data_IF_170116567102
#
_entry.id   IF_170116567102
#
_cell.length_a   1.000
_cell.length_b   1.000
_cell.length_c   1.000
_cell.angle_alpha   90.00
_cell.angle_beta   90.00
_cell.angle_gamma   90.00
#
_symmetry.space_group_name_H-M   'P 1'
#
loop_
_entity.id
_entity.type
_entity.pdbx_description
1 polymer ?
#
# COMPACT_ATOMS: atom_id res chain seq x y z
N UNK A 1 -15.87 13.12 -11.02
CA UNK A 1 -14.78 12.19 -11.91
C UNK A 1 -13.90 11.52 -11.10
N UNK A 2 -13.74 10.41 -11.81
CA UNK A 2 -12.65 8.56 -11.48
C UNK A 2 -11.67 9.30 -12.56
N UNK A 3 -10.20 9.21 -11.90
CA UNK A 3 -9.28 8.94 -12.60
C UNK A 3 -9.28 7.51 -13.34
N UNK A 4 -8.70 7.57 -14.68
CA UNK A 4 -8.74 6.34 -15.26
C UNK A 4 -7.85 5.52 -14.93
N UNK A 5 -8.30 4.31 -14.93
CA UNK A 5 -7.86 2.93 -14.31
C UNK A 5 -6.71 2.85 -14.75
N UNK A 6 -6.53 2.87 -16.43
CA UNK A 6 -5.16 2.52 -17.20
C UNK A 6 -4.54 3.98 -16.92
N UNK A 7 -2.88 3.87 -17.47
CA UNK A 7 -2.36 5.52 -17.75
C UNK A 7 -1.53 4.95 -19.32
N UNK A 8 -1.71 5.53 -20.05
CA UNK A 8 -0.34 4.97 -20.79
C UNK A 8 0.67 6.32 -20.46
N UNK A 9 2.37 5.70 -20.95
CA UNK A 9 3.08 6.79 -21.08
C UNK A 9 3.54 7.33 -22.72
N UNK A 10 4.17 7.92 -22.91
CA UNK A 10 4.90 8.00 -24.02
C UNK A 10 5.55 7.25 -24.16
N UNK A 11 6.34 6.52 -25.37
CA UNK A 11 7.65 6.21 -25.18
C UNK A 11 7.80 4.31 -25.05
N UNK A 12 8.98 3.94 -24.66
CA UNK A 12 9.37 2.03 -24.94
C UNK A 12 8.95 1.70 -23.90
N UNK A 13 7.85 0.61 -23.90
CA UNK A 13 7.31 -0.43 -23.07
C UNK A 13 8.29 -2.01 -23.40
N UNK A 14 8.56 -2.10 -21.86
CA UNK A 14 8.68 -3.83 -21.75
C UNK A 14 8.21 -4.78 -20.74
N UNK A 15 7.12 -5.75 -21.81
CA UNK A 15 6.04 -6.65 -20.96
C UNK A 15 7.56 -7.26 -19.85
N UNK A 16 6.77 -7.57 -19.02
CA UNK A 16 7.19 -8.31 -17.69
C UNK A 16 7.18 -9.85 -17.86
N UNK A 17 7.87 -10.72 -17.31
CA UNK A 17 7.05 -11.91 -16.98
C UNK A 17 6.87 -11.81 -15.93
N UNK A 18 5.70 -12.63 -15.65
CA UNK A 18 4.89 -13.24 -14.69
C UNK A 18 5.67 -13.99 -13.58
N UNK A 19 5.43 -14.12 -12.32
CA UNK A 19 6.03 -15.70 -11.55
C UNK A 19 5.43 -17.10 -12.67
N UNK A 20 6.27 -17.83 -12.71
CA UNK A 20 7.87 -18.32 -11.55
C UNK A 20 8.80 -17.46 -12.90
N UNK A 21 8.69 -17.20 -14.28
CA UNK A 21 9.47 -16.39 -15.00
C UNK A 21 11.14 -15.62 -14.42
N UNK A 22 11.40 -15.29 -13.06
CA UNK A 22 11.99 -14.77 -12.19
C UNK A 22 12.20 -13.09 -12.41
N UNK A 23 13.32 -12.75 -12.22
CA UNK A 23 13.84 -11.23 -12.33
C UNK A 23 13.05 -10.18 -11.90
N UNK A 24 12.90 -9.18 -12.10
CA UNK A 24 11.94 -8.04 -10.94
C UNK A 24 10.63 -8.10 -11.95
N UNK A 25 10.07 -9.13 -13.04
CA UNK A 25 9.02 -9.16 -13.30
C UNK A 25 8.35 -10.43 -12.07
N UNK A 26 8.84 -11.31 -11.79
CA UNK A 26 7.77 -11.98 -11.01
C UNK A 26 8.23 -11.31 -9.14
N UNK A 27 9.32 -10.53 -8.92
CA UNK A 27 8.63 -9.68 -7.92
C UNK A 27 7.31 -8.91 -7.83
N UNK A 28 7.12 -8.06 -8.84
CA UNK A 28 6.72 -7.48 -9.42
C UNK A 28 4.92 -7.64 -9.87
N UNK A 29 4.94 -8.81 -10.31
CA UNK A 29 3.67 -9.32 -10.12
C UNK A 29 3.36 -10.26 -8.48
N UNK A 30 4.33 -10.91 -8.06
CA UNK A 30 3.95 -10.94 -6.38
C UNK A 30 3.34 -9.49 -5.91
N UNK A 31 4.33 -8.94 -5.95
CA UNK A 31 3.99 -7.33 -5.21
C UNK A 31 2.27 -6.37 -5.15
N UNK A 32 2.58 -6.10 -6.53
CA UNK A 32 2.18 -4.80 -7.14
C UNK A 32 1.05 -4.65 -8.39
N UNK A 33 0.98 -6.38 -8.61
CA UNK A 33 0.35 -6.58 -10.07
C UNK A 33 -0.80 -6.28 -9.82
N UNK A 34 -1.80 -6.04 -10.65
CA UNK A 34 -3.30 -6.41 -11.06
C UNK A 34 -3.54 -7.56 -11.37
N UNK A 35 -4.82 -7.86 -10.82
CA UNK A 35 -5.24 -9.13 -10.90
C UNK A 35 -6.32 -9.01 -11.99
N UNK A 36 -6.88 -10.48 -12.49
CA UNK A 36 -7.95 -10.35 -13.36
C UNK A 36 -9.22 -10.14 -12.07
N UNK A 37 -9.68 -10.09 -11.07
CA UNK A 37 -10.05 -9.91 -10.56
C UNK A 37 -11.33 -8.68 -10.21
N UNK A 38 -11.66 -8.17 -10.28
CA UNK A 38 -12.73 -7.02 -10.06
C UNK A 38 -14.13 -7.06 -9.09
N UNK A 39 -13.84 -5.40 -8.41
CA UNK A 39 -14.89 -5.27 -7.40
C UNK A 39 -15.44 -3.92 -8.33
N UNK A 40 -16.39 -3.71 -7.81
CA UNK A 40 -17.28 -2.66 -8.18
C UNK A 40 -16.71 -1.74 -9.34
N UNK A 41 -16.44 -2.67 -10.44
CA UNK A 41 -16.00 -2.11 -12.04
C UNK A 41 -14.30 -1.61 -11.60
N UNK A 42 -13.86 -2.12 -10.78
CA UNK A 42 -12.48 -2.04 -10.67
C UNK A 42 -11.78 -3.14 -10.84
N UNK A 43 -10.44 -3.38 -11.47
CA UNK A 43 -9.37 -4.31 -11.53
C UNK A 43 -8.90 -3.93 -10.08
N UNK A 44 -9.00 -5.34 -9.36
CA UNK A 44 -8.09 -5.00 -7.84
C UNK A 44 -6.66 -5.55 -8.33
N UNK A 45 -5.69 -4.99 -7.33
CA UNK A 45 -4.44 -5.31 -7.40
C UNK A 45 -4.09 -6.21 -6.13
N UNK A 46 -2.57 -6.05 -6.06
CA UNK A 46 -2.04 -7.41 -5.65
C UNK A 46 -1.70 -6.71 -3.72
N UNK A 47 -1.99 -4.89 -4.02
CA UNK A 47 -2.00 -4.52 -2.47
C UNK A 47 -3.59 -4.20 -2.69
N UNK A 48 -3.83 -3.83 -0.97
CA UNK A 48 -5.44 -3.44 -0.92
C UNK A 48 -5.25 -1.06 -1.32
N UNK A 49 -5.99 -0.91 -1.29
CA UNK A 49 -6.24 0.62 -1.60
C UNK A 49 -8.00 1.10 -0.96
N UNK A 50 -7.98 2.12 -0.30
CA UNK A 50 -9.13 2.79 -0.06
C UNK A 50 -9.81 3.40 -1.42
N UNK A 51 -11.12 2.47 -1.52
CA UNK A 51 -12.06 2.70 -2.99
C UNK A 51 -11.28 2.11 -3.78
N UNK A 52 -10.27 1.33 -3.99
CA UNK A 52 -9.84 1.11 -5.41
C UNK A 52 -9.10 1.76 -6.02
N UNK A 53 -8.43 3.08 -5.42
CA UNK A 53 -8.07 4.27 -5.81
C UNK A 53 -6.47 3.94 -6.63
N UNK A 54 -5.92 2.86 -5.98
CA UNK A 54 -4.10 2.56 -6.09
C UNK A 54 -2.88 3.99 -6.23
N UNK A 55 -3.20 4.85 -5.18
CA UNK A 55 -2.60 5.83 -5.27
C UNK A 55 -0.85 5.99 -5.76
N UNK A 56 -0.23 4.50 -5.36
CA UNK A 56 0.60 3.77 -5.15
C UNK A 56 1.15 3.95 -6.68
N UNK A 57 2.45 4.65 -6.95
CA UNK A 57 2.71 4.53 -8.16
C UNK A 57 4.30 3.62 -8.14
N UNK A 58 5.39 2.78 -8.54
CA UNK A 58 6.63 1.99 -8.23
C UNK A 58 7.08 2.82 -9.48
N UNK A 59 7.87 3.11 -9.46
CA UNK A 59 9.36 3.43 -10.39
C UNK A 59 10.86 1.97 -10.05
N UNK A 60 10.87 1.93 -11.22
CA UNK A 60 12.12 0.32 -11.02
C UNK A 60 13.71 1.43 -11.36
N UNK A 61 14.70 1.53 -10.80
CA UNK A 61 15.91 2.11 -11.27
C UNK A 61 16.82 0.63 -11.00
N UNK A 62 17.70 1.08 -12.30
CA UNK A 62 18.47 -0.19 -12.18
C UNK A 62 19.42 0.26 -13.26
N UNK A 63 21.10 0.26 -13.29
CA UNK A 63 21.96 0.26 -14.00
C UNK A 63 21.75 1.45 -15.16
N UNK A 64 21.70 2.77 -14.64
CA UNK A 64 21.68 4.33 -14.58
C UNK A 64 20.53 4.26 -15.21
N UNK A 65 19.24 3.55 -15.20
CA UNK A 65 18.29 3.89 -16.16
C UNK A 65 16.93 3.61 -14.79
N UNK A 66 15.54 4.27 -14.91
CA UNK A 66 14.74 4.58 -14.07
C UNK A 66 13.70 4.58 -15.57
N UNK A 67 12.42 3.45 -14.86
CA UNK A 67 11.43 3.39 -15.44
C UNK A 67 10.11 2.97 -14.59
N UNK A 68 9.13 3.41 -15.04
CA UNK A 68 8.09 3.09 -14.12
C UNK A 68 7.03 1.66 -14.19
N UNK A 69 6.67 1.62 -13.71
CA UNK A 69 6.09 0.06 -14.15
C UNK A 69 4.57 0.52 -13.70
N UNK A 70 3.90 -0.39 -15.20
CA UNK A 70 1.90 -0.66 -15.22
C UNK A 70 1.70 -1.73 -14.34
N UNK A 71 1.45 -1.51 -13.74
CA UNK A 71 0.37 -2.90 -12.61
C UNK A 71 -0.52 -3.27 -13.65
N UNK A 72 -1.18 -3.00 -14.51
CA UNK A 72 -2.34 -3.37 -15.15
C UNK A 72 -1.67 -4.09 -16.20
N UNK A 73 -0.86 -3.77 -17.11
CA UNK A 73 -0.11 -4.39 -18.13
C UNK A 73 1.08 -5.26 -17.89
N UNK A 74 1.74 -5.07 -16.60
CA UNK A 74 2.69 -5.67 -16.16
C UNK A 74 4.08 -5.37 -16.83
N UNK A 75 4.12 -4.26 -17.15
CA UNK A 75 5.53 -3.82 -17.88
C UNK A 75 6.18 -2.52 -17.44
N UNK A 76 6.90 -2.42 -17.98
CA UNK A 76 7.79 -1.34 -17.64
C UNK A 76 7.74 -0.40 -18.26
N UNK A 77 7.68 0.75 -18.31
CA UNK A 77 7.39 2.32 -19.35
C UNK A 77 8.26 3.03 -19.10
N UNK A 78 8.63 4.24 -19.92
CA UNK A 78 9.34 5.81 -20.17
C UNK A 78 10.42 5.58 -19.59
N UNK A 79 11.67 4.63 -20.14
CA UNK A 79 12.51 4.87 -19.72
C UNK A 79 13.11 6.15 -19.49
N UNK A 80 13.86 6.61 -18.19
CA UNK A 80 14.66 7.95 -17.76
C UNK A 80 15.97 8.10 -17.92
N UNK A 81 17.04 8.21 -18.10
CA UNK A 81 18.53 8.68 -17.91
C UNK A 81 18.52 9.12 -16.08
N UNK A 82 19.45 7.56 -15.36
CA UNK A 82 19.60 7.72 -13.54
C UNK A 82 20.78 8.13 -13.53
N UNK A 83 21.14 9.29 -12.55
CA UNK A 83 22.67 9.48 -12.07
C UNK A 83 23.16 8.31 -11.07
N UNK A 84 22.13 7.05 -10.50
CA UNK A 84 22.18 6.08 -9.54
C UNK A 84 22.74 4.72 -10.81
N UNK A 85 23.88 4.31 -11.15
CA UNK A 85 24.23 3.38 -11.64
C UNK A 85 24.41 2.55 -10.45
N UNK A 86 23.60 1.35 -10.02
CA UNK A 86 24.19 0.50 -9.39
C UNK A 86 23.98 -0.94 -9.96
N UNK A 87 24.37 -1.60 -9.42
CA UNK A 87 24.16 -3.61 -9.70
C UNK A 87 22.97 -3.83 -9.30
N UNK A 88 22.28 -2.90 -8.12
CA UNK A 88 21.35 -3.28 -7.53
C UNK A 88 20.16 -2.81 -8.32
N UNK A 89 19.00 -3.45 -8.04
CA UNK A 89 17.39 -3.01 -8.32
C UNK A 89 16.93 -2.05 -6.87
N UNK A 90 16.66 -1.15 -7.35
CA UNK A 90 15.78 0.03 -6.47
C UNK A 90 14.59 0.21 -6.88
N UNK A 91 13.82 0.25 -6.22
CA UNK A 91 12.00 0.46 -6.25
C UNK A 91 11.68 1.56 -5.60
N UNK A 92 10.94 2.62 -6.21
CA UNK A 92 11.29 3.89 -5.14
C UNK A 92 9.45 3.55 -5.62
N UNK A 93 8.88 4.21 -4.70
CA UNK A 93 7.40 4.20 -4.29
C UNK A 93 6.91 5.77 -4.10
N UNK A 94 5.91 6.41 -5.07
CA UNK A 94 5.74 7.66 -4.56
C UNK A 94 3.88 7.55 -5.02
N UNK A 95 3.69 8.98 -3.77
CA UNK A 95 2.09 8.83 -4.33
C UNK A 95 1.74 9.71 -4.73
N UNK A 96 0.59 9.47 -5.81
CA UNK A 96 -0.38 10.40 -7.11
C UNK A 96 -1.36 10.96 -6.15
N UNK A 97 -1.61 11.87 -5.46
CA UNK A 97 -2.50 12.16 -5.04
C UNK A 97 -4.17 12.89 -5.50
N UNK A 98 -3.84 12.62 -6.49
CA UNK A 98 -4.81 12.81 -7.48
C UNK A 98 -5.59 11.59 -7.76
N UNK A 99 -5.56 10.71 -7.56
CA UNK A 99 -5.86 9.23 -7.29
C UNK A 99 -7.14 9.18 -6.42
N UNK A 100 -7.00 9.62 -5.23
CA UNK A 100 -7.95 9.75 -3.46
C UNK A 100 -8.09 10.98 -3.87
N UNK A 101 -7.96 12.14 -4.23
CA UNK A 101 -8.54 13.47 -3.68
C UNK A 101 -10.05 13.85 -4.05
N UNK A 102 -10.00 13.31 -5.08
CA UNK A 102 -11.40 13.54 -5.56
C UNK A 102 -12.77 13.39 -4.52
N UNK A 103 -12.68 11.64 -4.14
CA UNK A 103 -12.94 11.32 -3.40
C UNK A 103 -13.23 11.39 -1.48
N UNK A 104 -11.67 11.88 -1.34
CA UNK A 104 -11.42 11.88 -0.24
C UNK A 104 -11.39 13.16 0.49
N UNK A 105 -11.33 14.64 -0.38
CA UNK A 105 -10.48 15.67 -0.42
C UNK A 105 -9.05 16.21 0.82
N UNK A 106 -9.62 16.64 1.82
CA UNK A 106 -8.48 17.15 3.20
C UNK A 106 -7.61 15.46 3.55
N UNK A 107 -9.17 14.72 3.80
CA UNK A 107 -8.85 13.35 4.54
C UNK A 107 -7.94 12.55 3.93
N UNK A 108 -7.61 12.95 2.41
CA UNK A 108 -6.41 11.91 1.63
C UNK A 108 -5.16 11.41 2.07
N UNK A 109 -4.50 12.57 2.65
CA UNK A 109 -3.07 12.26 3.18
C UNK A 109 -2.78 10.80 4.23
N UNK A 110 -3.69 10.41 4.97
CA UNK A 110 -4.11 9.45 5.92
C UNK A 110 -3.78 8.22 5.31
N UNK A 111 -5.16 8.07 4.13
CA UNK A 111 -5.34 6.71 3.19
C UNK A 111 -4.29 7.10 2.16
N UNK A 112 -3.52 8.07 1.86
CA UNK A 112 -2.71 7.81 0.97
C UNK A 112 -1.38 7.35 1.84
N UNK A 113 -1.19 7.62 2.89
CA UNK A 113 -0.10 6.82 3.77
C UNK A 113 -0.46 5.04 4.37
N UNK A 114 -1.26 5.04 4.21
CA UNK A 114 -1.97 3.67 4.80
C UNK A 114 -1.46 2.86 2.82
N UNK A 115 -2.21 3.15 1.89
CA UNK A 115 -2.10 3.01 0.85
C UNK A 115 -0.23 2.69 0.26
N UNK A 116 0.65 3.71 0.96
CA UNK A 116 2.25 3.22 0.63
C UNK A 116 2.32 2.06 1.77
N UNK A 117 2.10 2.48 3.21
CA UNK A 117 2.24 1.04 3.97
C UNK A 117 2.57 -0.34 3.58
N UNK A 118 0.95 -0.36 2.89
CA UNK A 118 0.41 -1.60 1.91
C UNK A 118 1.54 -1.93 0.87
N UNK A 119 1.72 -1.32 0.04
CA UNK A 119 2.62 -1.27 -0.98
C UNK A 119 4.26 -1.78 -0.13
N UNK A 120 4.61 -0.89 0.33
CA UNK A 120 5.84 -1.37 1.15
C UNK A 120 5.91 -3.07 1.33
N UNK A 121 4.45 -3.00 2.39
CA UNK A 121 4.61 -4.59 3.03
C UNK A 121 4.65 -5.62 1.94
N UNK A 122 3.89 -5.12 0.81
CA UNK A 122 3.50 -6.12 -0.29
C UNK A 122 5.16 -6.50 -1.35
N UNK A 123 5.99 -4.97 -1.38
CA UNK A 123 7.21 -5.82 -2.00
C UNK A 123 8.43 -6.22 -1.10
N UNK A 124 8.28 -5.51 -0.04
CA UNK A 124 9.21 -6.60 1.28
C UNK A 124 8.76 -7.89 1.56
N UNK A 125 7.41 -8.07 1.53
CA UNK A 125 6.65 -9.84 1.66
C UNK A 125 6.92 -10.29 -0.20
N UNK A 126 7.24 -9.96 -1.13
CA UNK A 126 7.61 -10.75 -2.08
C UNK A 126 9.36 -10.65 -2.68
N UNK A 127 9.59 -9.97 -2.16
CA UNK A 127 11.37 -10.24 -1.78
C UNK A 127 11.65 -11.00 -0.96
N UNK A 128 10.47 -11.28 0.11
CA UNK A 128 11.21 -12.33 1.40
C UNK A 128 10.71 -13.78 0.58
N UNK A 129 9.56 -13.59 -0.02
CA UNK A 129 9.16 -15.57 -0.39
C UNK A 129 10.63 -15.59 -1.67
N UNK A 130 10.67 -14.56 -2.44
CA UNK A 130 11.78 -15.34 -3.03
C UNK A 130 13.38 -14.80 -3.22
N UNK A 131 13.49 -14.95 -1.86
CA UNK A 131 14.86 -15.04 -1.32
C UNK A 131 15.50 -13.93 -1.45
N UNK A 132 15.48 -13.10 -1.60
CA UNK A 132 15.91 -11.75 -1.94
C UNK A 132 16.05 -11.00 -0.76
N UNK A 133 17.49 -10.67 -0.15
CA UNK A 133 17.65 -9.79 0.68
C UNK A 133 16.76 -7.99 0.30
N UNK A 134 16.12 -7.36 1.21
CA UNK A 134 15.57 -6.24 0.89
C UNK A 134 15.38 -5.59 1.89
N UNK A 135 16.11 -4.28 2.23
CA UNK A 135 15.66 -2.93 3.24
C UNK A 135 14.97 -2.27 2.10
N UNK A 136 13.88 -1.14 2.88
CA UNK A 136 13.39 -0.18 2.85
C UNK A 136 13.24 1.14 3.41
N UNK A 137 13.74 2.25 2.78
CA UNK A 137 14.01 3.10 3.74
C UNK A 137 13.28 4.48 3.04
N UNK A 138 12.52 5.49 3.95
CA UNK A 138 11.49 6.18 4.25
C UNK A 138 12.71 6.93 5.15
N UNK A 139 11.98 8.82 4.73
CA UNK A 139 12.58 9.79 5.10
C UNK A 139 13.68 10.41 4.80
N UNK A 140 14.28 10.03 3.39
CA UNK A 140 14.93 11.39 2.78
C UNK A 140 14.47 12.44 2.14
N UNK A 141 13.52 12.81 1.70
CA UNK A 141 12.57 13.84 1.42
C UNK A 141 12.41 13.43 -0.19
N UNK A 142 11.86 14.35 -0.39
CA UNK A 142 11.18 14.15 -2.32
C UNK A 142 12.13 14.21 -3.04
N UNK A 143 13.03 15.47 -2.60
CA UNK A 143 14.40 15.76 -3.59
C UNK A 143 15.10 14.77 -3.46
N UNK A 144 15.63 14.18 -2.92
CA UNK A 144 16.46 13.46 -2.64
C UNK A 144 16.04 11.87 -3.00
N UNK A 145 15.13 11.52 -3.23
CA UNK A 145 14.81 10.32 -3.73
C UNK A 145 14.12 10.57 -5.30
N UNK A 146 13.97 11.72 -5.49
CA UNK A 146 13.77 11.99 -6.78
C UNK A 146 14.97 11.62 -7.51
N UNK A 147 15.97 12.37 -7.06
CA UNK A 147 16.98 12.51 -7.61
C UNK A 147 17.88 11.44 -8.21
N UNK A 148 18.27 10.73 -6.94
CA UNK A 148 18.74 9.24 -6.59
C UNK A 148 18.24 8.33 -7.22
N UNK A 149 16.74 8.15 -7.16
CA UNK A 149 15.68 7.48 -8.72
C UNK A 149 16.31 8.31 -9.68
N UNK A 150 16.80 9.70 -10.64
CA UNK A 150 16.38 9.82 -11.64
C UNK A 150 15.23 10.03 -11.95
N UNK A 151 14.58 10.32 -11.36
CA UNK A 151 12.83 10.20 -11.98
C UNK A 151 13.14 11.97 -12.64
N UNK A 152 12.11 12.43 -13.27
CA UNK A 152 12.09 13.75 -13.61
C UNK A 152 11.60 14.50 -12.88
N UNK A 153 11.73 15.40 -12.28
CA UNK A 153 11.31 16.42 -11.26
C UNK A 153 11.37 17.87 -11.08
N UNK A 154 10.54 18.29 -10.66
CA UNK A 154 10.89 19.99 -10.31
C UNK A 154 10.95 19.98 -8.56
N UNK A 155 11.84 20.62 -8.19
CA UNK A 155 12.13 20.74 -6.89
C UNK A 155 11.04 19.30 -5.90
N UNK A 156 11.60 18.25 -6.46
CA UNK A 156 11.49 16.90 -5.61
C UNK A 156 9.83 16.26 -6.19
N UNK A 157 9.27 16.91 -6.52
CA UNK A 157 7.90 16.40 -7.18
C UNK A 157 8.08 16.12 -8.31
N UNK A 158 8.22 14.86 -9.02
CA UNK A 158 7.63 13.88 -9.76
C UNK A 158 6.76 14.63 -10.79
N UNK A 159 7.36 14.89 -11.99
CA UNK A 159 6.44 15.36 -13.24
C UNK A 159 6.69 14.82 -14.78
N UNK A 160 6.24 13.72 -14.80
CA UNK A 160 6.13 13.02 -16.20
C UNK A 160 5.32 13.89 -17.35
N UNK A 161 5.54 13.95 -18.29
CA UNK A 161 4.75 14.99 -19.38
C UNK A 161 3.04 14.29 -19.57
N UNK A 162 2.16 15.48 -19.10
CA UNK A 162 0.76 14.84 -19.56
C UNK A 162 0.18 14.01 -18.12
N UNK A 163 1.39 13.89 -16.72
CA UNK A 163 0.82 13.03 -16.01
C UNK A 163 0.59 14.00 -14.99
N UNK A 164 -0.39 13.83 -13.76
CA UNK A 164 -0.27 14.23 -12.05
C UNK A 164 1.17 14.14 -11.65
N UNK A 165 1.28 15.06 -10.81
CA UNK A 165 2.66 15.08 -9.86
C UNK A 165 2.41 14.03 -8.84
N UNK A 166 3.63 13.53 -8.68
CA UNK A 166 3.84 12.18 -7.78
C UNK A 166 4.74 12.38 -6.99
N UNK A 167 4.87 12.16 -5.67
CA UNK A 167 5.61 12.84 -4.27
C UNK A 167 6.86 11.23 -4.09
N UNK A 168 7.72 11.28 -4.49
CA UNK A 168 8.76 9.81 -3.86
C UNK A 168 9.07 9.51 -2.59
N UNK A 169 8.10 8.61 -1.81
CA UNK A 169 8.56 8.90 -0.05
C UNK A 169 9.02 7.83 0.04
N UNK A 170 9.27 6.47 -0.41
CA UNK A 170 9.91 5.39 -0.22
C UNK A 170 10.20 4.70 -0.80
N UNK A 171 11.67 4.19 -0.92
CA UNK A 171 12.90 3.51 -1.34
C UNK A 171 13.49 2.12 -1.05
N UNK A 172 12.95 0.92 -1.91
CA UNK A 172 13.45 -0.48 -1.48
C UNK A 172 14.26 -0.97 -2.03
N UNK A 173 15.52 -1.42 -1.47
CA UNK A 173 16.35 -1.91 -2.23
C UNK A 173 16.27 -3.18 -1.89
N UNK A 174 17.05 -4.06 -3.16
CA UNK A 174 16.72 -5.42 -3.20
C UNK A 174 18.27 -5.75 -3.96
N UNK A 175 18.37 -6.46 -3.33
CA UNK A 175 20.19 -7.43 -3.29
C UNK A 175 20.45 -7.60 -4.84
N UNK A 176 21.60 -7.68 -5.14
CA UNK A 176 22.13 -7.93 -6.38
C UNK A 176 21.65 -9.07 -7.37
N UNK A 177 20.98 -9.99 -7.10
CA UNK A 177 20.24 -10.72 -7.99
C UNK A 177 19.39 -10.98 -9.04
N UNK A 178 18.49 -9.83 -8.52
CA UNK A 178 17.67 -9.07 -9.74
C UNK A 178 18.03 -8.85 -10.87
N UNK A 179 17.57 -9.05 -12.17
CA UNK A 179 17.76 -8.27 -13.45
C UNK A 179 16.30 -7.73 -14.26
N UNK A 180 16.61 -6.51 -14.98
CA UNK A 180 15.58 -6.30 -15.95
C UNK A 180 15.83 -7.08 -17.44
N UNK A 181 14.35 -7.74 -17.88
CA UNK A 181 14.71 -8.28 -18.75
C UNK A 181 15.21 -7.06 -19.96
N UNK A 182 15.93 -7.98 -21.12
CA UNK A 182 16.53 -7.11 -22.35
C UNK A 182 15.05 -7.54 -23.20
N UNK A 183 14.55 -6.37 -23.86
CA UNK A 183 13.08 -6.58 -24.30
C UNK A 183 13.32 -5.44 -25.65
N UNK A 184 12.89 -5.86 -26.85
CA UNK A 184 12.31 -5.14 -27.91
C UNK A 184 11.17 -3.59 -27.41
N UNK A 185 11.34 -2.44 -27.02
CA UNK A 185 10.05 -2.00 -26.83
C UNK A 185 9.35 -1.72 -27.63
N UNK A 186 8.26 -1.36 -26.98
CA UNK A 186 6.97 -1.21 -28.04
C UNK A 186 6.77 0.34 -27.92
N UNK A 187 6.48 1.34 -28.66
CA UNK A 187 6.04 2.33 -28.60
C UNK A 187 4.62 2.86 -28.21
N UNK A 188 4.24 3.85 -27.49
CA UNK A 188 2.86 3.58 -27.36
C UNK A 188 2.20 5.17 -27.31
N UNK A 189 1.04 5.51 -28.08
CA UNK A 189 0.72 7.04 -27.12
C UNK A 189 -0.14 7.37 -26.12
N UNK A 190 0.62 8.49 -25.44
CA UNK A 190 -0.29 8.39 -24.17
C UNK A 190 -1.96 8.31 -23.99
N UNK A 191 -1.81 8.20 -22.92
CA UNK A 191 -3.48 8.33 -22.54
C UNK A 191 -3.78 9.54 -21.66
N UNK A 192 -4.62 10.16 -21.83
CA UNK A 192 -4.75 11.70 -21.39
C UNK A 192 -4.92 11.43 -19.63
N UNK A 193 -4.53 11.82 -18.82
CA UNK A 193 -5.36 12.30 -17.18
C UNK A 193 -6.03 12.99 -17.39
N UNK A 194 -7.46 12.66 -16.32
CA UNK A 194 -8.38 13.80 -16.43
C UNK A 194 -7.71 15.02 -16.15
N UNK A 195 -7.85 15.81 -16.71
CA UNK A 195 -7.70 17.86 -16.15
C UNK A 195 -7.28 17.67 -14.76
N UNK A 196 -6.26 18.00 -14.41
CA UNK A 196 -5.50 18.47 -12.83
C UNK A 196 -6.55 19.24 -12.27
N UNK A 197 -6.83 20.43 -12.68
CA UNK A 197 -7.70 21.07 -12.88
C UNK A 197 -8.80 20.82 -11.93
N UNK A 198 -10.12 20.22 -12.76
CA UNK A 198 -11.63 19.18 -12.62
C UNK A 198 -11.08 18.59 -11.06
N UNK A 199 -9.76 17.90 -10.75
CA UNK A 199 -9.86 17.07 -9.64
C UNK A 199 -9.72 18.29 -8.48
N UNK A 200 -8.62 19.31 -8.71
CA UNK A 200 -8.28 19.95 -7.51
C UNK A 200 -9.99 20.88 -7.42
N UNK A 201 -10.67 21.60 -8.34
CA UNK A 201 -11.66 22.15 -8.38
C UNK A 201 -12.67 21.60 -6.92
N UNK A 202 -13.18 19.90 -7.40
CA UNK A 202 -13.71 18.88 -6.71
C UNK A 202 -13.62 19.62 -4.50
N UNK A 203 -12.27 20.13 -4.27
CA UNK A 203 -12.65 20.39 -2.92
C UNK A 203 -11.90 21.60 -2.50
N UNK A 204 -11.56 22.29 -3.27
CA UNK A 204 -11.48 24.21 -3.61
C UNK A 204 -9.58 23.32 -3.63
N UNK A 205 -8.73 24.73 -4.09
CA UNK A 205 -7.61 24.96 -4.37
C UNK A 205 -6.68 25.14 -3.37
N UNK A 206 -7.53 25.50 -2.17
CA UNK A 206 -6.36 26.17 -1.29
C UNK A 206 -6.36 24.82 -0.26
N UNK A 207 -7.00 23.91 0.26
CA UNK A 207 -7.00 22.46 0.57
C UNK A 207 -6.02 21.61 -0.05
N UNK A 208 -6.41 21.84 -1.71
CA UNK A 208 -5.27 20.83 -2.50
C UNK A 208 -3.81 21.17 -2.20
N UNK A 209 -3.31 23.12 -2.21
CA UNK A 209 -2.00 23.20 -1.77
C UNK A 209 -1.76 22.47 -0.51
N UNK A 210 -2.19 23.07 0.34
CA UNK A 210 -2.13 22.23 1.77
C UNK A 210 -1.74 20.53 1.90
N UNK A 211 -2.36 20.27 0.89
CA UNK A 211 -2.13 18.66 0.96
C UNK A 211 -0.74 18.30 0.01
N UNK A 212 -0.65 19.04 -1.10
CA UNK A 212 0.81 19.24 -1.79
C UNK A 212 1.93 19.59 -0.98
N UNK A 213 1.79 20.88 -0.47
CA UNK A 213 2.62 21.31 1.07
C UNK A 213 3.47 19.82 1.64
N UNK A 214 2.15 19.59 2.60
CA UNK A 214 2.36 18.68 3.46
C UNK A 214 3.20 17.53 3.23
N UNK A 215 2.91 16.71 1.10
CA UNK A 215 3.60 15.72 0.86
C UNK A 215 4.72 15.99 0.47
N UNK A 216 4.68 17.33 0.02
CA UNK A 216 6.48 17.96 -0.20
C UNK A 216 7.14 17.87 0.83
N UNK A 217 6.90 18.53 1.93
CA UNK A 217 7.67 18.38 3.47
C UNK A 217 8.00 17.28 3.93
N UNK A 218 6.93 15.82 4.01
CA UNK A 218 6.88 14.82 4.18
C UNK A 218 8.40 13.91 3.71
N UNK A 219 9.22 13.71 4.61
CA UNK A 219 10.96 13.07 4.52
C UNK A 219 12.13 14.40 4.58
N UNK A 220 11.01 15.67 4.38
CA UNK A 220 12.57 17.03 4.30
C UNK A 220 12.76 17.45 5.96
N UNK A 221 13.76 16.50 6.57
CA UNK A 221 14.43 17.18 8.03
C UNK A 221 13.97 15.71 8.88
N UNK A 222 13.10 14.78 8.39
CA UNK A 222 12.86 13.73 8.78
C UNK A 222 13.94 12.56 9.15
N UNK A 223 13.96 12.20 10.16
CA UNK A 223 15.25 11.05 10.53
C UNK A 223 14.90 9.82 9.40
N UNK A 224 15.87 9.12 8.58
CA UNK A 224 15.74 8.40 7.95
C UNK A 224 15.26 7.41 9.18
N UNK A 225 14.25 6.25 7.89
CA UNK A 225 13.68 5.17 8.95
C UNK A 225 14.26 4.27 8.11
N UNK A 226 14.59 3.09 8.48
CA UNK A 226 14.65 1.25 7.55
C UNK A 226 13.47 0.72 8.15
N UNK A 227 13.11 -0.02 7.11
CA UNK A 227 12.26 -0.86 7.28
C UNK A 227 12.58 -2.80 6.83
N UNK A 228 11.88 -3.34 7.38
CA UNK A 228 12.37 -4.96 6.70
C UNK A 228 10.85 -5.35 6.99
N UNK A 229 11.17 -6.49 6.76
CA UNK A 229 9.75 -7.90 6.41
C UNK A 229 10.60 -8.79 8.14
N UNK A 230 10.17 -8.85 8.98
CA UNK A 230 10.15 -9.87 9.97
C UNK A 230 9.73 -10.14 10.89
N UNK A 231 8.35 -11.12 9.79
CA UNK A 231 7.91 -12.25 9.72
C UNK A 231 8.23 -13.44 8.95
N UNK A 232 7.95 -14.30 9.29
CA UNK A 232 8.19 -15.93 8.11
C UNK A 232 8.05 -14.85 7.03
N UNK A 233 8.60 -15.77 5.64
CA UNK A 233 8.59 -15.34 4.29
C UNK A 233 7.38 -16.08 3.58
N UNK A 234 6.21 -15.43 3.42
CA UNK A 234 4.86 -15.43 3.10
C UNK A 234 4.98 -16.94 1.73
N UNK A 235 4.51 -17.94 1.71
CA UNK A 235 4.43 -18.54 0.15
C UNK A 235 3.63 -17.90 -0.70
N UNK A 236 4.45 -18.07 -2.22
CA UNK A 236 4.23 -17.42 -3.04
C UNK A 236 2.66 -18.06 -3.67
N UNK A 237 2.10 -18.74 -3.51
CA UNK A 237 0.55 -19.32 -3.26
C UNK A 237 0.30 -17.92 -2.65
N UNK A 238 0.55 -17.73 -1.50
CA UNK A 238 -0.55 -16.83 -0.39
C UNK A 238 -0.88 -15.49 -1.11
N UNK A 239 0.71 -15.39 -1.74
CA UNK A 239 1.02 -14.10 -2.22
C UNK A 239 -0.35 -14.00 -3.58
N UNK A 240 -0.50 -14.69 -4.40
CA UNK A 240 -0.91 -15.07 -5.56
C UNK A 240 -2.11 -14.92 -5.19
N UNK A 241 -2.87 -15.65 -3.90
CA UNK A 241 -4.08 -15.64 -3.97
C UNK A 241 -4.82 -15.20 -3.07
N UNK A 242 -4.04 -13.54 -2.71
CA UNK A 242 -5.16 -12.70 -1.31
C UNK A 242 -5.35 -11.83 -2.41
N UNK A 243 -6.86 -10.99 -1.82
CA UNK A 243 -7.50 -10.34 -2.43
C UNK A 243 -8.22 -9.83 -1.05
N UNK A 244 -8.60 -8.26 -1.25
CA UNK A 244 -9.53 -8.04 -0.25
C UNK A 244 -11.09 -8.95 -0.40
N UNK A 245 -11.30 -9.41 0.78
CA UNK A 245 -12.51 -9.91 0.64
C UNK A 245 -13.59 -9.53 0.41
N UNK A 246 -14.93 -9.75 0.10
CA UNK A 246 -16.11 -9.13 -0.50
C UNK A 246 -17.08 -9.23 1.12
N UNK A 247 -17.77 -8.34 1.33
CA UNK A 247 -18.15 -7.85 2.83
C UNK A 247 -19.32 -9.69 3.21
N UNK A 248 -19.67 -10.40 2.22
CA UNK A 248 -20.80 -11.41 2.44
C UNK A 248 -19.43 -12.28 2.24
N UNK A 249 -18.51 -12.57 2.47
CA UNK A 249 -17.40 -13.10 2.64
C UNK A 249 -16.85 -13.06 4.42
N UNK A 250 -17.49 -12.11 4.83
CA UNK A 250 -16.58 -11.59 6.01
C UNK A 250 -17.83 -12.35 7.22
N UNK A 251 -17.61 -13.91 7.94
CA UNK A 251 -18.40 -14.39 8.38
C UNK A 251 -17.53 -14.07 10.05
N UNK A 252 -18.68 -14.33 10.71
CA UNK A 252 -18.81 -14.12 12.28
C UNK A 252 -17.99 -15.55 12.53
N UNK A 253 -17.35 -15.87 13.91
CA UNK A 253 -16.60 -17.05 13.97
C UNK A 253 -15.10 -17.04 15.18
N UNK A 254 -14.85 -17.70 14.95
CA UNK A 254 -13.46 -18.14 15.72
C UNK A 254 -12.30 -17.76 14.44
N UNK A 255 -11.17 -16.38 15.22
CA UNK A 255 -10.23 -15.90 14.64
C UNK A 255 -8.87 -16.68 15.58
N UNK A 256 -7.86 -17.14 15.16
CA UNK A 256 -6.83 -17.77 15.59
C UNK A 256 -5.76 -16.33 16.08
N UNK A 257 -5.84 -16.25 17.15
CA UNK A 257 -4.52 -14.84 17.80
C UNK A 257 -3.50 -14.91 17.37
N UNK A 258 -2.55 -15.89 16.65
CA UNK A 258 -1.41 -15.94 16.24
C UNK A 258 -1.52 -14.62 14.75
N UNK A 259 -2.30 -14.04 14.11
CA UNK A 259 -3.13 -13.08 13.22
C UNK A 259 -2.35 -12.24 13.59
N UNK A 260 -2.44 -11.48 14.97
CA UNK A 260 -1.89 -10.45 15.77
C UNK A 260 0.14 -10.50 15.90
N UNK A 261 0.47 -11.97 15.97
CA UNK A 261 1.74 -11.83 15.58
C UNK A 261 2.41 -11.65 14.67
N UNK A 262 1.72 -12.09 13.49
CA UNK A 262 2.19 -11.58 11.85
C UNK A 262 2.34 -9.97 11.79
N UNK A 263 1.62 -9.03 12.52
CA UNK A 263 1.50 -7.76 12.30
C UNK A 263 2.43 -7.24 12.96
N UNK A 264 2.74 -7.81 14.39
CA UNK A 264 3.55 -6.88 15.68
C UNK A 264 4.89 -6.97 15.36
N UNK A 265 6.07 -7.69 14.37
CA UNK A 265 6.93 -7.34 14.39
C UNK A 265 7.56 -5.68 13.34
N UNK A 266 6.21 -5.65 13.00
CA UNK A 266 6.39 -4.47 11.91
C UNK A 266 5.62 -3.28 12.13
N UNK A 267 4.46 -3.21 13.27
CA UNK A 267 4.00 -2.41 13.42
C UNK A 267 5.11 -0.95 14.20
N UNK A 268 4.54 0.28 13.80
CA UNK A 268 4.70 1.68 14.88
C UNK A 268 3.82 1.84 14.95
N UNK A 269 3.40 1.47 16.55
CA UNK A 269 2.23 2.11 17.48
C UNK A 269 2.03 0.66 17.69
N UNK A 270 0.46 0.62 18.39
CA UNK A 270 0.20 -0.66 19.41
C UNK A 270 -0.93 -1.23 18.53
N UNK A 271 -0.78 -3.02 18.20
CA UNK A 271 -2.08 -3.34 17.88
C UNK A 271 -2.42 -4.35 18.74
N UNK A 272 -3.90 -4.33 18.43
CA UNK A 272 -4.88 -5.46 19.29
C UNK A 272 -5.37 -6.07 18.28
N UNK A 273 -5.90 -7.57 18.58
CA UNK A 273 -7.04 -8.19 17.63
C UNK A 273 -8.65 -8.14 18.89
N UNK A 274 -9.35 -7.94 18.44
CA UNK A 274 -10.68 -7.73 19.08
C UNK A 274 -11.68 -8.41 18.64
N UNK A 275 -12.15 -9.40 19.18
CA UNK A 275 -13.12 -10.39 18.98
C UNK A 275 -14.70 -9.48 18.99
N UNK A 276 -15.23 -9.12 17.40
CA UNK A 276 -16.24 -8.75 17.36
C UNK A 276 -17.60 -9.12 18.11
N UNK A 277 -17.80 -10.55 18.36
CA UNK A 277 -18.86 -10.70 19.16
C UNK A 277 -19.05 -10.11 20.96
N UNK A 278 -20.09 -9.67 21.07
CA UNK A 278 -20.35 -9.19 22.34
C UNK A 278 -19.38 -8.17 22.84
N UNK A 279 -18.44 -7.15 21.85
CA UNK A 279 -17.35 -5.91 22.20
C UNK A 279 -18.16 -5.16 21.89
N UNK A 280 -18.30 -4.22 22.69
CA UNK A 280 -18.83 -2.53 22.85
C UNK A 280 -17.81 -1.84 21.91
N UNK A 281 -16.74 -2.14 22.17
CA UNK A 281 -15.83 -0.94 21.84
C UNK A 281 -15.63 -1.54 20.13
N UNK A 282 -16.24 -2.43 19.69
CA UNK A 282 -16.55 -2.64 17.95
C UNK A 282 -17.59 -2.22 17.59
N UNK A 283 -18.88 -2.17 18.32
CA UNK A 283 -19.93 -1.15 18.36
C UNK A 283 -19.96 -0.10 18.05
N UNK A 284 -19.04 0.59 19.20
CA UNK A 284 -18.89 1.94 18.64
C UNK A 284 -18.51 2.61 18.04
N UNK A 285 -17.18 1.76 17.37
CA UNK A 285 -16.30 1.71 16.16
C UNK A 285 -16.89 2.10 14.76
N UNK A 286 -18.03 0.94 14.49
CA UNK A 286 -18.60 0.10 13.43
C UNK A 286 -19.12 1.57 12.52
N UNK A 287 -19.90 2.59 13.26
CA UNK A 287 -20.25 3.71 12.96
C UNK A 287 -18.90 4.48 12.37
N UNK A 288 -18.41 4.26 12.81
CA UNK A 288 -17.20 5.65 12.62
C UNK A 288 -16.59 4.72 11.58
N UNK A 289 -16.50 3.67 10.66
CA UNK A 289 -15.67 2.95 9.91
C UNK A 289 -15.64 3.70 8.19
N UNK A 290 -16.26 4.66 8.11
CA UNK A 290 -16.32 5.41 6.59
C UNK A 290 -17.46 4.65 5.73
N UNK A 291 -18.50 4.46 6.44
CA UNK A 291 -19.78 3.75 6.09
C UNK A 291 -19.33 2.35 5.67
N UNK A 292 -18.91 1.19 6.55
CA UNK A 292 -18.79 -0.32 6.55
C UNK A 292 -19.33 -0.72 7.79
N UNK A 293 -20.75 -0.34 7.95
CA UNK A 293 -21.53 -1.29 9.12
C UNK A 293 -21.19 -2.42 9.48
N UNK A 294 -20.97 -3.07 8.03
CA UNK A 294 -20.54 -4.42 7.96
C UNK A 294 -19.15 -4.96 8.99
N UNK A 295 -18.48 -4.13 9.15
CA UNK A 295 -17.58 -4.40 10.04
C UNK A 295 -18.16 -5.39 11.72
N UNK A 296 -19.48 -5.18 11.64
CA UNK A 296 -20.17 -6.03 12.76
C UNK A 296 -20.08 -7.50 12.48
N UNK A 297 -19.89 -7.95 11.29
CA UNK A 297 -20.08 -9.28 10.65
C UNK A 297 -18.65 -10.24 10.99
N UNK A 298 -17.74 -9.44 10.98
CA UNK A 298 -16.53 -9.86 11.33
C UNK A 298 -16.24 -10.87 12.57
N UNK A 299 -15.29 -12.20 12.55
CA UNK A 299 -15.37 -12.67 13.61
C UNK A 299 -14.43 -11.99 14.60
N UNK A 300 -13.38 -11.32 13.88
CA UNK A 300 -12.34 -10.41 14.49
C UNK A 300 -12.23 -9.11 13.64
N UNK A 301 -11.66 -7.97 14.70
CA UNK A 301 -11.03 -6.90 13.92
C UNK A 301 -9.45 -6.86 14.79
N UNK A 302 -8.59 -6.81 13.45
CA UNK A 302 -7.35 -6.59 13.64
C UNK A 302 -7.34 -5.34 14.34
N UNK A 303 -6.80 -4.19 14.98
CA UNK A 303 -6.72 -2.95 14.76
C UNK A 303 -5.05 -2.33 15.04
N UNK A 304 -4.53 -1.31 14.55
CA UNK A 304 -3.83 -0.85 14.75
C UNK A 304 -3.73 0.98 15.15
N UNK A 305 -3.24 1.06 16.56
CA UNK A 305 -3.13 2.57 16.78
C UNK A 305 -2.11 2.87 17.29
N UNK A 306 -1.90 4.63 16.80
CA UNK A 306 -1.55 5.38 17.22
C UNK A 306 -1.38 6.52 18.17
N UNK A 307 -0.43 8.09 18.13
CA UNK A 307 -0.42 8.67 18.92
C UNK A 307 -1.67 9.48 18.90
N UNK A 308 -2.11 10.07 19.99
CA UNK A 308 -3.18 11.15 19.51
C UNK A 308 -2.88 12.53 18.93
N UNK A 309 -2.81 13.44 18.00
CA UNK A 309 -2.09 14.42 17.71
C UNK A 309 -0.66 14.42 17.29
N UNK A 310 -0.44 13.28 16.93
CA UNK A 310 1.34 13.31 16.47
C UNK A 310 1.84 14.45 15.79
N UNK A 311 3.37 14.65 15.54
CA UNK A 311 4.15 15.15 14.97
C UNK A 311 4.30 15.18 13.30
N UNK A 312 4.10 15.74 12.30
CA UNK A 312 4.14 15.28 11.00
C UNK A 312 5.05 13.65 11.16
N UNK A 313 6.50 14.07 11.28
CA UNK A 313 7.16 12.43 11.49
C UNK A 313 6.89 11.50 11.93
N UNK A 314 6.03 11.63 13.29
CA UNK A 314 5.34 10.60 14.21
C UNK A 314 4.30 10.00 13.11
N UNK A 315 3.36 11.18 12.77
CA UNK A 315 2.42 11.19 11.64
C UNK A 315 2.60 10.07 10.33
N UNK A 316 3.59 10.13 9.88
CA UNK A 316 4.00 9.64 8.78
C UNK A 316 4.43 8.05 9.25
N UNK A 317 5.49 7.85 10.15
CA UNK A 317 6.32 6.76 10.96
C UNK A 317 4.40 5.74 11.36
N UNK A 318 3.82 6.45 11.78
CA UNK A 318 2.82 5.38 12.58
C UNK A 318 1.68 4.89 11.32
N UNK A 319 1.48 5.77 10.33
CA UNK A 319 0.06 5.65 9.11
C UNK A 319 1.15 4.44 8.47
N UNK A 320 2.33 4.52 8.26
CA UNK A 320 3.27 3.42 7.04
C UNK A 320 3.27 2.32 7.67
N UNK A 321 3.28 2.50 9.40
CA UNK A 321 3.41 1.52 9.60
C UNK A 321 2.13 0.42 10.29
N UNK A 322 1.12 1.09 10.33
CA UNK A 322 -0.04 0.67 10.39
C UNK A 322 -0.57 -0.35 8.85
N UNK A 323 -0.56 0.62 7.74
CA UNK A 323 -0.31 0.18 6.66
C UNK A 323 0.28 -1.43 6.45
N UNK A 324 1.49 -0.80 6.63
CA UNK A 324 2.47 -2.74 6.86
C UNK A 324 1.75 -3.59 7.23
N UNK A 325 1.96 -3.48 9.01
CA UNK A 325 1.26 -4.01 9.72
C UNK A 325 -0.12 -4.79 9.37
N UNK A 326 -0.90 -4.35 8.72
CA UNK A 326 -2.35 -4.98 8.60
C UNK A 326 -2.05 -5.71 7.20
N UNK A 327 -0.68 -5.07 6.31
CA UNK A 327 -0.76 -6.38 4.88
C UNK A 327 -0.21 -7.36 5.72
N UNK A 328 0.60 -7.57 6.93
CA UNK A 328 1.59 -8.95 7.21
C UNK A 328 0.33 -9.62 7.77
N UNK A 329 -0.72 -8.80 8.20
CA UNK A 329 -1.76 -9.53 9.23
C UNK A 329 -2.82 -10.43 7.76
N UNK A 330 -2.94 -9.94 7.16
CA UNK A 330 -3.52 -10.12 5.80
C UNK A 330 -3.09 -11.22 4.95
N UNK A 331 -1.92 -11.07 4.50
CA UNK A 331 -1.05 -12.27 4.57
C UNK A 331 -1.14 -13.59 5.00
N UNK A 332 -1.54 -13.07 6.61
CA UNK A 332 -1.27 -14.56 7.53
C UNK A 332 -2.93 -14.85 7.30
N UNK A 333 -3.73 -13.94 7.59
CA UNK A 333 -5.33 -14.44 7.36
C UNK A 333 -5.20 -15.29 6.07
N UNK A 334 -4.53 -14.62 4.87
CA UNK A 334 -4.43 -15.53 3.53
C UNK A 334 -3.95 -16.32 3.48
N UNK A 335 -2.83 -16.98 4.34
CA UNK A 335 -2.06 -18.40 4.63
C UNK A 335 -2.82 -19.16 5.17
N UNK A 336 -3.62 -18.48 6.03
CA UNK A 336 -4.76 -19.68 7.10
C UNK A 336 -5.99 -19.83 6.09
N UNK A 337 -6.51 -19.37 4.67
CA UNK A 337 -7.68 -19.26 4.12
C UNK A 337 -8.54 -18.52 4.80
N UNK A 338 -8.74 -17.77 5.46
CA UNK A 338 -9.34 -16.73 6.15
C UNK A 338 -9.86 -15.68 5.02
N UNK A 339 -10.76 -15.28 5.11
CA UNK A 339 -11.49 -14.11 4.31
C UNK A 339 -11.31 -12.83 5.30
N UNK A 340 -10.67 -12.09 4.37
CA UNK A 340 -10.04 -11.02 5.23
C UNK A 340 -9.82 -10.05 4.17
N UNK A 341 -10.43 -8.54 4.57
CA UNK A 341 -10.39 -7.12 4.22
C UNK A 341 -9.62 -6.25 5.00
N UNK A 342 -9.23 -5.77 4.52
CA UNK A 342 -8.51 -4.36 5.26
C UNK A 342 -9.88 -3.12 5.42
N UNK A 343 -9.60 -2.56 6.43
CA UNK A 343 -10.78 -1.26 6.58
C UNK A 343 -9.90 -0.41 6.69
N UNK A 344 -9.99 1.22 5.90
CA UNK A 344 -9.39 2.13 5.92
C UNK A 344 -9.98 3.48 6.18
N UNK A 345 -9.96 4.42 7.04
CA UNK A 345 -10.51 5.69 7.35
C UNK A 345 -11.19 5.14 8.81
N UNK A 346 -10.93 5.40 9.41
CA UNK A 346 -11.83 6.16 10.91
C UNK A 346 -11.27 7.69 11.61
N UNK A 347 -12.46 8.08 11.47
CA UNK A 347 -12.09 9.70 11.74
C UNK A 347 -12.30 10.15 12.66
N UNK A 348 -11.07 10.75 13.27
CA UNK A 348 -11.14 10.66 14.76
C UNK A 348 -11.35 10.03 15.91
N UNK A 349 -11.58 8.31 15.60
CA UNK A 349 -11.71 7.37 16.85
C UNK A 349 -10.46 7.29 17.41
N UNK A 350 -10.37 7.72 18.64
CA UNK A 350 -9.76 7.81 19.71
C UNK A 350 -10.07 6.88 20.64
N UNK A 351 -9.21 5.47 20.92
CA UNK A 351 -9.75 4.84 21.57
C UNK A 351 -9.12 4.99 23.15
N UNK A 352 -9.79 4.42 24.07
CA UNK A 352 -9.18 4.54 25.71
C UNK A 352 -9.16 3.29 26.08
N UNK A 353 -8.21 3.16 26.57
CA UNK A 353 -7.61 1.78 27.53
C UNK A 353 -6.74 2.16 28.74
N UNK A 354 -6.37 1.28 29.43
CA UNK A 354 -5.66 1.15 30.72
C UNK A 354 -4.32 1.37 30.03
N UNK A 355 -3.53 1.61 29.06
CA UNK A 355 -2.66 2.32 28.45
C UNK A 355 -2.88 3.42 28.52
N UNK A 356 -3.57 4.57 28.37
CA UNK A 356 -4.44 5.31 27.82
C UNK A 356 -5.00 5.55 26.67
N UNK A 357 -5.24 7.03 25.94
CA UNK A 357 -5.77 7.32 24.88
C UNK A 357 -4.60 6.70 23.41
N UNK A 358 -5.47 6.16 22.38
CA UNK A 358 -4.83 5.96 20.98
C UNK A 358 -5.55 6.04 19.76
N UNK A 359 -4.82 6.61 18.94
CA UNK A 359 -5.97 7.30 17.41
C UNK A 359 -5.87 5.33 16.84
N UNK A 360 -7.00 5.12 16.37
CA UNK A 360 -7.61 4.21 15.19
C UNK A 360 -6.97 4.56 14.05
N UNK A 361 -5.84 3.84 13.65
CA UNK A 361 -5.06 4.35 12.03
C UNK A 361 -5.46 3.20 11.22
N UNK A 362 -5.78 2.11 11.48
CA UNK A 362 -6.20 1.49 10.40
C UNK A 362 -6.57 0.16 11.11
N UNK A 363 -7.32 -1.11 9.89
CA UNK A 363 -7.84 -2.03 10.78
C UNK A 363 -8.21 -3.42 9.99
N UNK A 364 -7.75 -4.67 9.97
CA UNK A 364 -8.36 -5.96 9.40
C UNK A 364 -9.41 -6.49 9.89
N UNK A 365 -10.74 -6.19 8.86
CA UNK A 365 -11.95 -7.13 9.32
C UNK A 365 -11.38 -8.48 8.75
N UNK A 366 -11.57 -9.61 9.79
CA UNK A 366 -11.19 -10.88 8.76
C UNK A 366 -12.33 -11.61 9.58
N UNK A 367 -12.99 -12.59 8.78
CA UNK A 367 -14.07 -13.69 8.79
C UNK A 367 -13.96 -14.92 9.85
N UNK A 368 -14.26 -15.11 10.35
CA UNK A 368 -13.96 -16.66 11.54
C UNK A 368 -14.26 -17.74 10.89
N UNK A 369 -14.15 -18.43 11.34
CA UNK A 369 -14.43 -20.25 10.95
C UNK A 369 -15.31 -20.46 12.25
N UNK A 370 -16.09 -21.55 11.43
CA UNK A 370 -17.29 -22.34 12.68
C UNK A 370 -16.81 -22.79 13.19
N UNK A 371 -16.75 -22.65 14.47
CA UNK A 371 -16.08 -23.67 15.55
C UNK A 371 -17.31 -24.95 14.90
N UNK A 372 -16.11 -25.99 14.79
CA UNK A 372 -16.55 -27.10 14.63
C UNK A 372 -16.70 -27.65 16.03
N UNK A 373 -18.23 -27.77 16.59
CA UNK A 373 -18.34 -28.59 18.19
C UNK A 373 -17.75 -30.10 17.71
N UNK A 374 -17.08 -30.32 18.31
CA UNK A 374 -16.43 -32.02 18.53
C UNK A 374 -17.32 -32.06 19.23
N UNK A 375 -18.34 -33.03 18.27
CA UNK A 375 -19.86 -33.70 19.30
C UNK A 375 -19.15 -34.80 20.46
N UNK A 376 -18.64 -34.37 21.73
CA UNK A 376 -18.59 -35.47 22.50
C UNK A 376 -18.72 -36.65 22.30
N UNK A 377 -18.92 -37.66 21.66
CA UNK A 377 -18.52 -38.92 21.60
C UNK A 377 -17.75 -39.37 22.59
N UNK A 378 -17.84 -39.88 23.86
CA UNK A 378 -18.17 -40.53 25.07
C UNK A 378 -17.03 -42.23 24.46
#
# INVERSE_FOLDING_TARGET
MRPAERRSWPGPEIVLGRWPRGGVGALLDLALASSPRRAGGVRLRRVPSAGGRYPVEAHVVHRGTAWRYDPVRHALAAPAPSAASTSDIRIVLSLNPVRTWWRYGPRSLPVLLLDLGHALGAVLAAAAALGHPTRAVTGPGVDVLAECAGLPHAGGVVRWPGCAPEFPLAVVEIGDALTVPLATPVQRAPFPEPLLDDVVAAHGAAAWDQLIAALAELGAGTPERAWQWRGPAPAVPDLLARAAAPWEAIDPGHVPAELAGAAAPVAVGRIAMLEVAGNDLVADLAPRSCGQPEVLGAGALLVTTGTVDPDPPTAFAEHLGAGLAVHAAWLAATGLGLPARPVGCWIDAVLRSAAGPARLLHALAIGGRALIEEDGTT
#
